data_IF_448227768919
#
_entry.id   IF_448227768919
#
_cell.length_a   1.000
_cell.length_b   1.000
_cell.length_c   1.000
_cell.angle_alpha   90.00
_cell.angle_beta   90.00
_cell.angle_gamma   90.00
#
_symmetry.space_group_name_H-M   'P 1'
#
loop_
_entity.id
_entity.type
_entity.pdbx_description
1 polymer ?
#
# COMPACT_ATOMS: atom_id res chain seq x y z
N UNK A 1 36.42 -26.78 -39.97
CA UNK A 1 35.27 -26.17 -40.19
C UNK A 1 34.64 -26.79 -38.91
N UNK A 2 34.63 -26.37 -38.43
CA UNK A 2 34.03 -26.19 -37.02
C UNK A 2 33.12 -25.30 -36.73
N UNK A 3 31.35 -24.57 -37.47
CA UNK A 3 30.76 -23.78 -36.89
C UNK A 3 30.45 -24.05 -34.99
N UNK A 4 30.89 -23.63 -34.03
CA UNK A 4 29.86 -23.36 -33.44
C UNK A 4 29.07 -22.24 -33.16
N UNK A 5 27.68 -22.68 -33.18
CA UNK A 5 26.68 -22.02 -32.72
C UNK A 5 26.58 -21.40 -30.87
N UNK A 6 26.75 -20.01 -31.32
CA UNK A 6 26.77 -19.42 -30.22
C UNK A 6 25.38 -19.10 -29.36
N UNK A 7 24.64 -20.33 -28.52
CA UNK A 7 23.34 -20.10 -28.09
C UNK A 7 23.84 -18.71 -26.91
N UNK A 8 23.41 -17.46 -28.11
CA UNK A 8 23.72 -16.28 -27.25
C UNK A 8 22.23 -16.49 -25.82
N UNK A 9 22.63 -16.61 -24.70
CA UNK A 9 21.29 -16.78 -23.86
C UNK A 9 21.23 -15.19 -24.11
N UNK A 10 19.80 -14.68 -24.32
CA UNK A 10 19.15 -13.83 -24.30
C UNK A 10 19.20 -13.04 -23.09
N UNK A 11 19.99 -11.90 -22.84
CA UNK A 11 19.30 -11.66 -21.09
C UNK A 11 18.08 -11.02 -21.22
N UNK A 12 17.51 -11.72 -19.81
CA UNK A 12 15.86 -11.61 -19.71
C UNK A 12 15.98 -9.58 -19.65
N UNK A 13 15.28 -9.78 -20.75
CA UNK A 13 14.31 -8.26 -20.69
C UNK A 13 13.89 -7.74 -19.79
N UNK A 14 14.10 -7.26 -18.71
CA UNK A 14 13.50 -6.22 -17.51
C UNK A 14 12.35 -6.25 -17.61
N UNK A 15 11.01 -7.14 -17.66
CA UNK A 15 10.06 -6.31 -17.52
C UNK A 15 9.66 -5.71 -16.64
N UNK A 16 9.10 -4.77 -17.26
CA UNK A 16 8.61 -3.42 -16.64
C UNK A 16 7.44 -3.64 -15.76
N UNK A 17 7.70 -2.84 -14.36
CA UNK A 17 6.48 -3.03 -13.38
C UNK A 17 5.76 -1.93 -13.20
N UNK A 18 4.93 -2.24 -12.39
CA UNK A 18 4.00 -1.53 -11.97
C UNK A 18 3.79 -1.37 -10.34
N UNK A 19 3.53 -0.59 -10.22
CA UNK A 19 3.11 -0.80 -8.99
C UNK A 19 1.35 -0.37 -8.18
N UNK A 20 0.81 -1.12 -7.34
CA UNK A 20 -0.33 -0.91 -6.56
C UNK A 20 0.27 -0.48 -5.09
N UNK A 21 -0.55 1.03 -4.78
CA UNK A 21 -0.81 1.33 -2.77
C UNK A 21 -1.77 0.40 -2.26
N UNK A 22 -1.53 -0.34 -1.05
CA UNK A 22 -2.05 -0.70 -0.11
C UNK A 22 -2.28 -0.28 1.22
N UNK A 23 -2.86 -0.13 1.90
CA UNK A 23 -3.42 0.27 3.39
C UNK A 23 -4.04 -1.02 4.14
N UNK A 24 -3.05 -1.42 4.53
CA UNK A 24 -3.10 -2.57 5.64
C UNK A 24 -3.22 -2.57 7.42
N UNK A 25 -4.98 -2.10 7.06
CA UNK A 25 -5.24 -1.47 8.35
C UNK A 25 -5.15 -2.63 9.69
N UNK A 26 -5.95 -3.56 9.53
CA UNK A 26 -5.87 -4.40 11.26
C UNK A 26 -6.52 -5.88 10.45
N UNK A 27 -6.25 -6.27 11.27
CA UNK A 27 -6.84 -7.57 11.47
C UNK A 27 -7.67 -8.04 13.01
N UNK A 28 -8.62 -8.96 13.19
CA UNK A 28 -9.56 -9.33 14.26
C UNK A 28 -9.26 -11.09 14.29
N UNK A 29 -9.78 -11.59 15.27
CA UNK A 29 -9.73 -12.66 15.48
C UNK A 29 -8.58 -13.82 15.05
N UNK A 30 -7.58 -13.54 14.84
CA UNK A 30 -6.32 -14.12 14.07
C UNK A 30 -6.21 -15.49 14.73
N UNK A 31 -5.44 -16.64 14.61
CA UNK A 31 -5.43 -17.59 14.88
C UNK A 31 -4.22 -17.18 16.08
N UNK A 32 -4.04 -17.70 17.51
CA UNK A 32 -3.29 -17.66 18.26
C UNK A 32 -2.24 -18.79 18.39
N UNK A 33 -1.22 -18.59 17.42
CA UNK A 33 -0.24 -19.76 17.04
C UNK A 33 1.30 -19.70 18.06
N UNK A 34 1.16 -18.69 19.01
CA UNK A 34 2.07 -18.51 20.62
C UNK A 34 1.15 -18.34 21.75
N UNK A 35 1.31 -19.80 22.40
CA UNK A 35 0.97 -20.04 23.46
C UNK A 35 0.92 -19.70 24.56
N UNK A 36 2.94 -19.27 24.98
CA UNK A 36 3.28 -19.04 25.82
C UNK A 36 3.71 -17.27 26.64
N UNK A 37 3.78 -17.11 24.49
CA UNK A 37 4.05 -15.41 24.88
C UNK A 37 3.00 -14.88 24.05
N UNK A 38 3.06 -13.13 24.12
CA UNK A 38 1.68 -12.23 23.37
C UNK A 38 2.54 -12.53 21.57
N UNK A 39 1.19 -12.62 20.94
CA UNK A 39 1.84 -12.36 19.52
C UNK A 39 1.88 -11.24 19.40
N UNK A 40 2.97 -11.38 18.38
CA UNK A 40 3.38 -9.82 17.52
C UNK A 40 3.36 -10.12 16.09
N UNK A 41 2.95 -9.29 15.06
CA UNK A 41 2.70 -9.65 13.90
C UNK A 41 2.72 -8.21 13.34
N UNK A 42 3.29 -9.02 12.05
CA UNK A 42 3.16 -7.53 10.59
C UNK A 42 3.00 -8.99 9.61
N UNK A 43 2.32 -8.21 8.52
CA UNK A 43 1.54 -8.29 7.22
C UNK A 43 3.03 -8.37 5.80
N UNK A 44 3.08 -9.20 4.97
CA UNK A 44 4.05 -9.40 3.72
C UNK A 44 2.53 -9.51 2.74
N UNK A 45 3.06 -8.20 2.12
CA UNK A 45 1.88 -8.10 0.69
C UNK A 45 2.76 -8.37 -0.50
N UNK A 46 1.91 -9.22 -1.31
CA UNK A 46 2.78 -9.31 -2.83
C UNK A 46 1.54 -9.43 -3.80
N UNK A 47 1.83 -9.27 -5.05
CA UNK A 47 1.17 -10.07 -5.70
C UNK A 47 1.91 -11.11 -6.71
N UNK A 48 3.40 -10.92 -6.64
CA UNK A 48 4.10 -12.24 -6.76
C UNK A 48 5.46 -12.24 -6.04
N UNK A 49 6.02 -12.89 -6.00
CA UNK A 49 6.67 -13.21 -4.81
C UNK A 49 7.86 -12.76 -4.49
N UNK A 50 8.25 -11.85 -5.89
CA UNK A 50 9.78 -11.73 -6.65
C UNK A 50 9.53 -10.32 -5.31
N UNK A 51 8.15 -10.07 -5.90
CA UNK A 51 8.11 -7.94 -5.05
C UNK A 51 7.52 -7.86 -4.06
N UNK A 52 7.96 -8.13 -2.30
CA UNK A 52 6.85 -8.26 -1.36
C UNK A 52 7.13 -6.87 -0.67
N UNK A 53 6.01 -6.73 0.26
CA UNK A 53 6.51 -5.40 0.55
C UNK A 53 5.95 -5.69 2.07
N UNK A 54 6.30 -5.56 3.25
CA UNK A 54 6.21 -5.64 4.66
C UNK A 54 5.95 -4.61 5.24
N UNK A 55 4.35 -4.85 6.13
CA UNK A 55 4.56 -3.99 7.46
C UNK A 55 4.99 -3.80 8.29
N UNK A 56 5.10 -2.82 9.55
CA UNK A 56 5.68 -2.87 10.87
C UNK A 56 5.32 -4.05 11.70
N UNK A 57 5.96 -4.04 12.38
CA UNK A 57 5.43 -5.18 13.84
C UNK A 57 4.06 -4.22 14.49
N UNK A 58 3.02 -5.06 14.85
CA UNK A 58 2.52 -4.63 16.18
C UNK A 58 3.14 -5.66 17.18
N UNK A 59 3.47 -5.02 18.17
CA UNK A 59 3.79 -5.46 19.53
C UNK A 59 3.19 -5.73 20.43
N UNK A 60 1.69 -5.36 20.14
CA UNK A 60 0.70 -5.16 21.31
C UNK A 60 -0.91 -5.78 21.09
N UNK A 61 -1.23 -5.77 19.66
CA UNK A 61 -2.22 -6.19 18.74
C UNK A 61 -2.83 -7.91 19.13
N UNK A 62 -1.85 -8.33 19.39
CA UNK A 62 -1.78 -9.94 19.57
C UNK A 62 -2.72 -10.94 18.68
N UNK A 63 -4.23 -11.11 18.87
CA UNK A 63 -4.52 -11.72 17.66
C UNK A 63 -5.91 -10.62 17.34
N UNK A 64 -5.88 -9.29 17.73
CA UNK A 64 -6.80 -8.20 16.88
C UNK A 64 -5.09 -7.13 16.76
N UNK A 65 -4.20 -7.38 15.79
CA UNK A 65 -3.30 -6.54 15.51
C UNK A 65 -3.73 -5.32 14.36
N UNK A 66 -3.45 -4.12 14.47
CA UNK A 66 -3.26 -3.27 14.15
C UNK A 66 -2.21 -2.43 13.61
N UNK A 67 -1.99 -1.84 12.13
CA UNK A 67 -0.61 -1.84 11.22
C UNK A 67 -1.15 -0.27 10.89
N UNK A 68 -2.16 -0.19 10.27
CA UNK A 68 -2.48 0.91 9.92
C UNK A 68 -1.07 1.81 8.99
N UNK A 69 -0.62 1.31 7.86
CA UNK A 69 0.34 1.65 7.37
C UNK A 69 0.35 0.96 5.82
N UNK A 70 0.42 2.46 4.97
CA UNK A 70 0.39 2.21 3.33
C UNK A 70 1.64 1.25 2.82
N UNK A 71 2.01 0.29 2.45
CA UNK A 71 3.09 -0.05 1.94
C UNK A 71 2.34 0.09 0.14
N UNK A 72 3.73 -0.19 -0.53
CA UNK A 72 3.98 -0.52 -2.32
C UNK A 72 4.20 -1.70 -2.48
N UNK A 73 3.65 -2.07 -3.49
CA UNK A 73 4.16 -3.83 -4.14
C UNK A 73 3.73 -3.71 -5.48
N UNK A 74 5.21 -3.74 -5.85
CA UNK A 74 5.76 -4.07 -7.66
C UNK A 74 4.68 -5.52 -7.97
N UNK A 75 5.01 -5.27 -9.19
CA UNK A 75 4.48 -6.48 -10.21
C UNK A 75 4.60 -6.46 -11.61
N UNK A 76 5.27 -7.34 -12.30
CA UNK A 76 5.18 -7.12 -13.86
C UNK A 76 3.78 -6.73 -14.62
N UNK A 77 3.90 -5.77 -15.48
CA UNK A 77 2.89 -4.89 -15.96
C UNK A 77 2.59 -5.92 -17.13
N UNK A 78 3.47 -6.54 -17.68
CA UNK A 78 2.38 -7.92 -18.60
C UNK A 78 1.52 -8.96 -17.82
N UNK A 79 1.24 -8.72 -16.62
CA UNK A 79 0.14 -9.45 -15.85
C UNK A 79 -1.33 -8.73 -16.56
N UNK A 80 -1.66 -9.54 -17.13
CA UNK A 80 -2.70 -8.43 -17.71
C UNK A 80 -3.99 -8.21 -16.24
N UNK A 81 -4.71 -7.26 -16.00
CA UNK A 81 -6.05 -7.21 -15.13
C UNK A 81 -7.24 -8.05 -14.72
N UNK A 82 -7.06 -8.58 -16.59
CA UNK A 82 -8.11 -9.72 -16.64
C UNK A 82 -7.49 -11.02 -16.40
N UNK A 83 -6.01 -11.21 -15.96
CA UNK A 83 -5.95 -12.44 -15.91
C UNK A 83 -6.60 -12.80 -14.28
N UNK A 84 -7.64 -13.84 -14.14
CA UNK A 84 -8.56 -14.39 -13.27
C UNK A 84 -7.88 -14.79 -11.85
N UNK A 85 -6.30 -14.82 -12.44
CA UNK A 85 -5.51 -15.45 -11.19
C UNK A 85 -4.84 -14.40 -10.51
N UNK A 86 -4.66 -13.45 -11.21
CA UNK A 86 -3.76 -12.42 -10.54
C UNK A 86 -4.59 -11.59 -9.02
N UNK A 87 -4.21 -11.78 -7.64
CA UNK A 87 -4.20 -11.49 -7.11
C UNK A 87 -3.39 -10.78 -5.84
N UNK A 88 -3.58 -9.63 -4.64
CA UNK A 88 -3.11 -8.97 -4.31
C UNK A 88 -3.28 -10.35 -2.84
N UNK A 89 -2.13 -10.90 -2.35
CA UNK A 89 -2.08 -11.76 -1.75
C UNK A 89 -1.19 -10.97 -0.13
N UNK A 90 -1.71 -11.10 1.23
CA UNK A 90 -1.52 -10.68 2.35
C UNK A 90 -1.16 -12.16 3.30
N UNK A 91 0.00 -12.21 3.55
CA UNK A 91 0.54 -13.48 4.50
C UNK A 91 0.87 -12.64 5.59
N UNK A 92 0.18 -12.79 6.93
CA UNK A 92 0.50 -12.72 8.18
C UNK A 92 1.40 -13.57 9.09
N UNK A 93 2.14 -12.99 9.71
CA UNK A 93 3.15 -13.71 10.35
C UNK A 93 3.45 -13.33 11.61
N UNK A 94 3.43 -13.90 12.89
CA UNK A 94 4.00 -13.52 14.12
C UNK A 94 5.44 -13.72 14.39
N UNK A 95 5.75 -12.24 14.99
CA UNK A 95 7.03 -11.98 15.00
C UNK A 95 8.06 -12.88 16.44
N UNK A 96 8.79 -13.99 15.73
CA UNK A 96 9.75 -14.30 16.54
C UNK A 96 11.18 -14.40 16.66
N UNK A 97 11.32 -14.89 17.71
CA UNK A 97 13.19 -14.55 18.26
C UNK A 97 13.81 -15.79 17.65
N UNK A 98 13.54 -16.46 17.00
CA UNK A 98 14.11 -17.97 16.25
C UNK A 98 13.68 -18.30 15.07
N UNK A 99 12.25 -18.13 14.61
CA UNK A 99 11.80 -17.54 13.66
C UNK A 99 10.01 -17.05 13.61
N UNK A 100 9.87 -16.79 12.39
CA UNK A 100 8.68 -16.30 11.75
C UNK A 100 7.55 -17.46 12.08
N UNK A 101 6.50 -17.08 12.50
CA UNK A 101 5.20 -18.26 12.18
C UNK A 101 4.40 -18.04 11.81
N UNK A 102 3.81 -18.45 10.82
CA UNK A 102 2.47 -18.75 9.54
C UNK A 102 1.51 -18.62 10.68
N UNK A 103 0.48 -17.26 10.28
CA UNK A 103 -0.90 -17.12 11.23
C UNK A 103 -1.86 -17.42 10.04
N UNK A 104 -1.80 -16.81 8.98
CA UNK A 104 -2.34 -17.39 7.91
C UNK A 104 -2.67 -16.48 6.76
N UNK A 105 -3.26 -16.57 5.77
CA UNK A 105 -3.08 -15.72 4.19
C UNK A 105 -4.71 -14.63 3.91
N UNK A 106 -4.72 -14.10 3.68
CA UNK A 106 -5.51 -13.03 3.09
C UNK A 106 -5.79 -13.22 1.08
N UNK A 107 -6.61 -12.83 0.66
CA UNK A 107 -6.49 -12.89 -0.76
C UNK A 107 -7.31 -11.83 -1.22
N UNK A 108 -7.27 -11.10 -2.26
CA UNK A 108 -7.79 -9.96 -3.10
C UNK A 108 -7.42 -9.88 -4.48
N UNK A 109 -8.84 -10.59 -5.38
CA UNK A 109 -8.34 -10.78 -6.78
C UNK A 109 -8.09 -8.74 -7.21
N UNK A 110 -7.27 -8.75 -7.94
CA UNK A 110 -6.52 -7.37 -8.76
C UNK A 110 -7.71 -6.72 -9.49
N UNK A 111 -8.48 -7.75 -10.28
CA UNK A 111 -9.80 -7.25 -11.30
C UNK A 111 -11.06 -6.85 -9.98
N UNK A 112 -11.28 -6.66 -8.78
CA UNK A 112 -11.94 -6.70 -8.03
C UNK A 112 -11.91 -5.25 -7.57
N UNK A 113 -10.56 -5.19 -7.40
CA UNK A 113 -10.12 -3.89 -6.82
C UNK A 113 -9.24 -2.79 -8.12
N UNK A 114 -8.73 -3.18 -9.13
CA UNK A 114 -8.13 -2.26 -10.09
C UNK A 114 -9.49 -2.16 -10.96
N UNK A 115 -10.41 -1.20 -10.84
CA UNK A 115 -10.93 -0.73 -12.06
C UNK A 115 -10.74 0.02 -13.06
N UNK A 116 -9.85 0.91 -13.19
CA UNK A 116 -8.72 2.17 -13.68
C UNK A 116 -9.82 3.09 -13.35
N UNK A 117 -9.50 4.37 -14.32
CA UNK A 117 -9.80 5.50 -13.62
C UNK A 117 -8.48 6.36 -13.23
N UNK A 118 -8.42 7.66 -13.49
CA UNK A 118 -7.53 8.62 -13.43
C UNK A 118 -7.29 8.99 -12.36
N UNK A 119 -6.19 8.52 -12.08
CA UNK A 119 -5.61 9.24 -10.63
C UNK A 119 -5.14 10.39 -9.96
N UNK A 120 -5.60 11.46 -11.54
CA UNK A 120 -5.84 13.05 -11.28
C UNK A 120 -7.12 13.52 -10.64
N UNK A 121 -8.51 12.39 -10.64
CA UNK A 121 -9.84 12.89 -11.10
C UNK A 121 -10.23 12.10 -10.08
N UNK A 122 -10.73 13.19 -9.01
CA UNK A 122 -10.77 12.06 -7.36
C UNK A 122 -12.57 11.54 -7.40
N UNK A 123 -13.09 12.20 -8.09
CA UNK A 123 -14.36 11.93 -9.14
C UNK A 123 -14.53 10.22 -9.26
N UNK A 124 -12.93 9.67 -9.75
CA UNK A 124 -13.06 8.28 -10.44
C UNK A 124 -12.37 7.30 -9.29
N UNK A 125 -12.67 7.87 -8.24
CA UNK A 125 -11.44 7.11 -7.55
C UNK A 125 -11.68 6.57 -5.64
N UNK A 126 -13.54 6.31 -5.81
CA UNK A 126 -14.29 5.83 -4.48
C UNK A 126 -12.81 4.81 -4.04
N UNK A 127 -12.24 5.06 -2.75
CA UNK A 127 -11.12 4.04 -2.45
C UNK A 127 -11.85 2.93 -2.01
N UNK A 128 -11.68 1.36 -2.04
CA UNK A 128 -12.18 0.29 -1.73
C UNK A 128 -12.11 0.09 -0.01
N UNK A 129 -12.62 0.25 0.73
CA UNK A 129 -13.01 -0.01 2.26
C UNK A 129 -13.52 -1.41 1.97
N UNK A 130 -12.50 -2.86 2.69
CA UNK A 130 -12.44 -3.69 2.18
C UNK A 130 -12.24 -4.98 3.91
N UNK A 131 -13.18 -6.09 3.56
CA UNK A 131 -12.64 -6.89 5.14
C UNK A 131 -12.72 -8.40 4.24
N UNK A 132 -11.43 -8.95 4.36
CA UNK A 132 -11.67 -9.85 4.09
C UNK A 132 -11.44 -10.99 5.01
N UNK A 133 -11.59 -12.35 4.50
CA UNK A 133 -11.30 -13.81 5.38
C UNK A 133 -10.15 -14.04 5.60
N UNK A 134 -9.11 -14.23 6.64
CA UNK A 134 -7.91 -14.84 6.97
C UNK A 134 -8.23 -16.24 7.06
N UNK A 135 -7.45 -17.01 5.76
CA UNK A 135 -7.43 -18.69 5.92
C UNK A 135 -6.03 -19.18 6.77
N UNK A 136 -6.10 -20.16 7.53
CA UNK A 136 -4.81 -20.58 8.18
C UNK A 136 -4.44 -21.41 7.22
N UNK A 137 -3.22 -22.04 7.29
CA UNK A 137 -2.62 -23.21 6.27
C UNK A 137 -3.59 -24.40 6.45
N UNK A 138 -4.11 -24.46 7.07
CA UNK A 138 -4.82 -25.52 7.88
C UNK A 138 -6.59 -25.81 6.60
N UNK A 139 -6.58 -24.87 5.81
CA UNK A 139 -7.22 -24.66 4.93
C UNK A 139 -8.72 -23.83 6.11
N UNK A 140 -8.50 -23.95 6.94
CA UNK A 140 -9.87 -23.32 7.78
C UNK A 140 -9.66 -22.00 8.13
N UNK A 141 -10.49 -21.23 7.51
CA UNK A 141 -11.07 -19.28 7.63
C UNK A 141 -11.19 -19.35 9.21
N UNK A 142 -10.10 -18.27 9.86
CA UNK A 142 -10.11 -17.91 11.14
C UNK A 142 -9.57 -16.01 10.97
N UNK A 143 -10.49 -15.37 11.36
CA UNK A 143 -10.02 -13.84 11.40
C UNK A 143 -10.50 -13.11 10.10
N UNK A 144 -10.52 -12.08 10.10
CA UNK A 144 -10.41 -11.11 9.48
C UNK A 144 -9.43 -10.02 9.36
N UNK A 145 -8.99 -9.44 8.02
CA UNK A 145 -8.25 -8.37 7.68
C UNK A 145 -9.11 -7.65 6.81
N UNK A 146 -8.50 -6.22 7.38
CA UNK A 146 -9.36 -4.87 6.42
C UNK A 146 -8.37 -4.15 6.19
N UNK A 147 -8.72 -3.71 5.09
CA UNK A 147 -7.43 -3.23 3.84
C UNK A 147 -8.12 -2.16 3.15
N UNK A 148 -7.45 -0.94 2.18
CA UNK A 148 -8.00 -0.20 1.50
C UNK A 148 -7.17 -0.52 0.50
N UNK A 149 -7.76 -0.64 -0.99
CA UNK A 149 -7.08 -0.41 -2.08
C UNK A 149 -7.56 0.51 -2.65
N UNK A 150 -6.69 2.02 -3.47
CA UNK A 150 -7.27 2.75 -4.26
C UNK A 150 -7.72 2.06 -5.59
N UNK A 151 -8.82 1.83 -6.36
CA UNK A 151 -9.12 1.71 -7.83
C UNK A 151 -8.18 2.02 -8.62
N UNK A 152 -7.66 3.06 -8.78
CA UNK A 152 -6.27 3.52 -9.57
C UNK A 152 -4.93 2.72 -9.86
N UNK A 153 -5.39 2.23 -8.37
CA UNK A 153 -3.80 1.41 -7.69
C UNK A 153 -3.05 2.35 -7.35
N UNK A 154 -3.32 3.81 -7.13
CA UNK A 154 -2.93 4.99 -5.97
C UNK A 154 -3.27 5.83 -5.19
N UNK A 155 -2.97 6.29 -4.01
CA UNK A 155 -3.96 6.85 -3.18
C UNK A 155 -3.12 8.65 -3.76
N UNK A 156 -4.37 9.15 -4.23
CA UNK A 156 -4.33 10.27 -4.20
C UNK A 156 -3.70 11.43 -3.17
N UNK A 157 -2.51 11.81 -3.61
CA UNK A 157 -2.24 13.16 -2.38
C UNK A 157 -3.21 14.17 -2.58
N UNK A 158 -3.75 14.13 -1.49
CA UNK A 158 -4.69 15.42 -1.11
C UNK A 158 -4.13 16.85 -1.51
N UNK A 159 -4.46 17.38 -2.49
CA UNK A 159 -3.70 18.88 -2.45
C UNK A 159 -4.07 19.42 -1.80
N UNK A 160 -4.54 19.34 -0.68
CA UNK A 160 -4.80 20.20 0.90
C UNK A 160 -3.36 20.11 1.37
N UNK A 161 -2.27 19.56 0.91
CA UNK A 161 -0.94 18.72 1.77
C UNK A 161 -0.33 19.61 0.95
N UNK A 162 -0.56 20.15 -0.02
CA UNK A 162 0.62 21.26 -0.86
C UNK A 162 0.10 22.82 -0.25
N UNK A 163 -0.57 22.83 0.85
CA UNK A 163 -1.04 24.08 1.20
C UNK A 163 0.53 25.13 1.21
N UNK A 164 0.64 26.28 0.10
CA UNK A 164 1.23 27.46 0.24
C UNK A 164 2.36 27.58 1.37
N UNK A 165 3.21 27.70 0.99
CA UNK A 165 4.39 28.58 1.38
C UNK A 165 4.36 29.69 0.39
N UNK A 166 3.28 30.70 0.65
CA UNK A 166 3.10 31.85 0.34
C UNK A 166 4.38 32.61 1.04
N UNK A 167 5.39 33.12 1.19
CA UNK A 167 6.02 34.37 1.86
C UNK A 167 5.39 35.26 1.49
N UNK A 168 4.93 35.82 2.90
CA UNK A 168 4.05 37.07 3.06
C UNK A 168 5.14 37.90 3.47
N UNK A 169 4.88 38.94 2.47
CA UNK A 169 6.13 40.29 2.13
C UNK A 169 4.92 41.17 2.44
N UNK A 170 5.73 41.77 4.00
CA UNK A 170 4.71 42.77 4.67
C UNK A 170 4.77 43.99 3.73
N UNK A 171 3.03 44.90 3.60
CA UNK A 171 3.06 45.96 2.96
C UNK A 171 3.73 47.13 3.45
N UNK A 172 4.33 47.95 2.58
CA UNK A 172 5.31 49.12 2.98
C UNK A 172 4.00 50.01 4.27
N UNK A 173 4.42 50.55 4.81
CA UNK A 173 3.69 51.65 5.68
C UNK A 173 3.49 52.93 4.51
N UNK A 174 2.39 53.18 4.26
CA UNK A 174 1.89 54.82 3.37
C UNK A 174 2.03 55.67 4.19
N UNK A 175 2.38 56.51 4.69
CA UNK A 175 2.07 57.94 5.39
C UNK A 175 1.70 58.77 5.07
N UNK A 176 0.03 58.74 5.62
CA UNK A 176 -0.88 59.98 5.60
C UNK A 176 -0.32 61.18 6.22
N UNK A 177 -0.13 62.30 5.96
CA UNK A 177 -0.22 63.00 6.65
C UNK A 177 -0.07 64.20 5.86
N UNK A 178 -1.05 64.75 4.27
CA UNK A 178 -1.13 66.42 4.10
C UNK A 178 -2.31 66.68 4.65
N UNK A 179 -3.06 67.51 6.00
CA UNK A 179 -2.37 69.05 4.74
C UNK A 179 -2.22 70.17 5.48
N UNK A 180 -1.73 71.23 5.73
CA UNK A 180 -1.60 72.38 6.17
C UNK A 180 -2.38 73.57 5.26
N UNK A 181 -3.43 74.49 5.32
CA UNK A 181 -3.46 75.51 5.29
C UNK A 181 -2.96 77.12 5.06
N UNK A 182 -2.59 77.68 3.99
CA UNK A 182 -2.48 78.93 3.37
C UNK A 182 -2.53 78.95 2.38
N UNK A 183 -3.67 80.00 1.67
CA UNK A 183 -3.98 81.25 2.39
C UNK A 183 -3.52 82.37 1.04
N UNK A 184 -5.20 82.83 0.77
CA UNK A 184 -4.84 84.36 0.35
C UNK A 184 -6.21 84.58 -0.32
#
# INVERSE_FOLDING_TARGET
MSHASEFQRRKPQADRLREIEVLIISAQNLKNVKHLTKMRTYAVVYVEKDHVAETHVDEHGGVNPTWNETVKVSFPEKLPETDVMAALNVDIYAHGHVREKPVGSARVLLCDVLKGGDASEPSDNPIQCMTVQVWRESGRPQGLLNLWVPPTGKFLIRRESLSFSVKETPPAEEDEEEVVVEGK
#
